data_IF_941540788930
#
_entry.id   IF_941540788930
#
_cell.length_a   1.000
_cell.length_b   1.000
_cell.length_c   1.000
_cell.angle_alpha   90.00
_cell.angle_beta   90.00
_cell.angle_gamma   90.00
#
_symmetry.space_group_name_H-M   'P 1'
#
loop_
_entity.id
_entity.type
_entity.pdbx_description
1 polymer ?
#
# COMPACT_ATOMS: atom_id res chain seq x y z
N UNK A 1 40.63 62.56 48.25
CA UNK A 1 39.75 61.06 48.21
C UNK A 1 38.67 60.99 46.68
N UNK A 2 39.42 60.33 45.67
CA UNK A 2 38.30 60.23 44.95
C UNK A 2 38.16 58.96 45.08
N UNK A 3 36.80 58.69 44.99
CA UNK A 3 36.15 56.96 44.93
C UNK A 3 36.10 56.54 43.91
N UNK A 4 36.46 55.30 43.04
CA UNK A 4 36.25 55.24 42.02
C UNK A 4 35.52 53.83 42.13
N UNK A 5 34.53 54.37 41.24
CA UNK A 5 33.42 53.32 40.98
C UNK A 5 33.45 52.38 39.70
N UNK A 6 33.57 51.10 40.24
CA UNK A 6 33.66 49.80 39.05
C UNK A 6 32.26 49.09 38.90
N UNK A 7 32.32 49.64 37.76
CA UNK A 7 31.21 48.85 37.28
C UNK A 7 30.89 47.46 36.80
N UNK A 8 30.57 46.29 37.49
CA UNK A 8 30.63 45.39 36.71
C UNK A 8 29.56 44.52 35.67
N UNK A 9 29.60 44.81 35.11
CA UNK A 9 28.61 44.23 33.21
C UNK A 9 28.24 43.22 33.57
N UNK A 10 27.43 42.42 33.68
CA UNK A 10 27.41 41.17 33.73
C UNK A 10 26.60 40.67 32.62
N UNK A 11 27.10 40.28 31.65
CA UNK A 11 27.08 39.39 30.57
C UNK A 11 26.13 38.13 30.98
N UNK A 12 24.95 38.35 30.57
CA UNK A 12 24.02 37.36 30.62
C UNK A 12 24.45 36.21 29.34
N UNK A 13 24.72 34.83 29.01
CA UNK A 13 24.91 34.05 27.79
C UNK A 13 23.39 33.77 27.99
N UNK A 14 23.18 33.82 26.82
CA UNK A 14 21.77 33.14 26.22
C UNK A 14 22.10 31.84 25.53
N UNK A 15 22.13 30.61 26.65
CA UNK A 15 22.12 29.26 26.23
C UNK A 15 20.96 29.10 25.04
N UNK A 16 21.20 29.10 23.97
CA UNK A 16 19.77 28.41 22.59
C UNK A 16 20.03 27.42 22.76
N UNK A 17 19.08 26.59 22.70
CA UNK A 17 19.31 24.77 23.25
C UNK A 17 19.07 24.78 21.58
N UNK A 18 20.33 24.16 21.28
CA UNK A 18 20.18 23.75 19.49
C UNK A 18 19.98 22.12 19.52
N UNK A 19 18.45 22.62 18.75
CA UNK A 19 17.64 21.16 18.54
C UNK A 19 18.46 20.66 17.66
N UNK A 20 19.33 19.38 17.87
CA UNK A 20 19.46 18.31 17.85
C UNK A 20 18.60 17.80 16.31
N UNK A 21 18.90 18.37 14.84
CA UNK A 21 17.96 17.91 13.72
C UNK A 21 18.51 16.18 13.97
N UNK A 22 17.56 15.69 14.05
CA UNK A 22 17.05 14.16 13.96
C UNK A 22 17.91 13.39 12.39
N UNK A 23 18.66 12.92 12.46
CA UNK A 23 18.92 12.55 11.27
C UNK A 23 17.82 11.93 10.54
N UNK A 24 17.67 12.36 9.03
CA UNK A 24 16.57 10.77 8.49
C UNK A 24 16.68 9.54 8.77
N UNK A 25 15.96 8.65 9.15
CA UNK A 25 15.57 7.47 9.77
C UNK A 25 16.30 6.79 8.62
N UNK A 26 17.45 5.86 8.78
CA UNK A 26 17.97 5.05 7.84
C UNK A 26 17.41 4.47 7.14
N UNK A 27 17.06 4.12 5.63
CA UNK A 27 16.43 3.53 4.71
C UNK A 27 16.63 1.96 5.59
N UNK A 28 14.86 1.46 5.30
CA UNK A 28 15.28 0.15 6.19
C UNK A 28 16.16 -1.01 6.30
N UNK A 29 16.46 -1.49 6.67
CA UNK A 29 17.48 -2.61 6.51
C UNK A 29 16.68 -3.76 5.64
N UNK A 30 17.34 -4.93 5.27
CA UNK A 30 16.76 -5.87 4.29
C UNK A 30 16.41 -6.73 5.60
N UNK A 31 15.12 -6.76 5.77
CA UNK A 31 14.44 -8.38 6.93
C UNK A 31 15.31 -9.38 6.87
N UNK A 32 15.71 -9.73 7.85
CA UNK A 32 16.30 -11.38 7.76
C UNK A 32 15.24 -11.72 7.61
N UNK A 33 15.15 -13.08 6.92
CA UNK A 33 14.04 -13.99 6.29
C UNK A 33 13.06 -13.86 4.86
N UNK A 34 13.11 -12.72 4.73
CA UNK A 34 12.45 -12.41 3.08
C UNK A 34 14.15 -12.00 2.47
N UNK A 35 15.12 -13.06 2.12
CA UNK A 35 16.44 -12.78 1.18
C UNK A 35 15.87 -12.81 -0.14
N UNK A 36 15.58 -11.65 -0.63
CA UNK A 36 15.06 -11.02 -2.45
C UNK A 36 16.16 -11.92 -3.02
N UNK A 37 15.36 -12.97 -3.60
CA UNK A 37 16.13 -13.45 -4.72
C UNK A 37 15.34 -12.97 -6.26
N UNK A 38 16.51 -12.00 -6.57
CA UNK A 38 15.91 -12.31 -8.17
C UNK A 38 15.61 -13.57 -9.18
N UNK A 39 14.76 -13.14 -9.11
CA UNK A 39 13.38 -13.96 -9.77
C UNK A 39 12.10 -13.93 -10.49
N UNK A 40 11.66 -14.92 -11.33
CA UNK A 40 9.95 -14.35 -12.05
C UNK A 40 8.82 -13.74 -11.06
N UNK A 41 9.36 -13.63 -9.94
CA UNK A 41 8.20 -13.22 -8.86
C UNK A 41 8.33 -11.63 -8.35
N UNK A 42 9.24 -10.86 -9.05
CA UNK A 42 10.16 -9.81 -8.57
C UNK A 42 8.98 -8.59 -8.67
N UNK A 43 8.63 -8.63 -10.03
CA UNK A 43 7.34 -8.01 -9.81
C UNK A 43 6.40 -7.64 -9.07
N UNK A 44 5.92 -8.62 -8.51
CA UNK A 44 5.22 -8.55 -7.25
C UNK A 44 5.68 -8.44 -5.50
N UNK A 45 6.92 -8.52 -5.60
CA UNK A 45 7.81 -8.11 -4.37
C UNK A 45 9.04 -7.31 -4.55
N UNK A 46 8.34 -5.68 -5.04
CA UNK A 46 9.42 -4.66 -5.73
C UNK A 46 10.80 -4.28 -4.42
N UNK A 47 11.23 -3.69 -4.85
CA UNK A 47 12.69 -3.72 -4.07
C UNK A 47 12.89 -1.72 -4.57
N UNK A 48 12.83 -1.19 -3.89
CA UNK A 48 13.05 0.23 -3.65
C UNK A 48 14.63 0.36 -4.73
N UNK A 49 14.69 0.91 -6.15
CA UNK A 49 16.10 0.89 -6.97
C UNK A 49 16.60 2.42 -7.51
N UNK A 50 15.51 3.44 -7.01
CA UNK A 50 16.02 4.54 -7.20
C UNK A 50 14.63 5.23 -6.22
N UNK A 51 15.15 6.93 -5.96
CA UNK A 51 14.13 7.40 -5.54
C UNK A 51 13.80 8.83 -6.65
N UNK A 52 12.23 9.24 -6.58
CA UNK A 52 12.30 10.80 -6.88
C UNK A 52 13.27 11.75 -6.36
N UNK A 53 13.29 12.53 -7.07
CA UNK A 53 13.88 14.22 -6.87
C UNK A 53 13.70 14.36 -5.73
N UNK A 54 13.78 15.04 -4.47
CA UNK A 54 12.88 16.03 -3.56
C UNK A 54 12.29 17.41 -3.96
N UNK A 55 10.92 17.28 -3.40
CA UNK A 55 10.28 18.39 -3.77
C UNK A 55 10.77 19.23 -2.77
N UNK A 56 10.55 20.70 -3.32
CA UNK A 56 10.20 21.72 -2.46
C UNK A 56 9.07 22.94 -2.25
N UNK A 57 8.44 23.51 -1.81
CA UNK A 57 7.34 24.35 -1.31
C UNK A 57 5.91 23.54 -1.39
N UNK A 58 5.33 24.30 -0.71
CA UNK A 58 3.63 23.96 -0.89
C UNK A 58 3.04 23.21 -2.00
N UNK A 59 2.47 21.60 -1.68
CA UNK A 59 1.20 21.19 -2.64
C UNK A 59 0.28 21.70 -2.06
N UNK A 60 -0.57 21.31 -3.40
CA UNK A 60 -2.00 21.71 -3.37
C UNK A 60 -2.65 20.55 -4.23
N UNK A 61 -3.63 19.79 -3.72
CA UNK A 61 -4.61 18.84 -4.65
C UNK A 61 -5.73 19.63 -5.03
N UNK A 62 -6.51 19.00 -6.38
CA UNK A 62 -7.13 19.72 -7.02
C UNK A 62 -8.72 19.44 -6.15
N UNK A 63 -9.49 21.04 -5.53
CA UNK A 63 -10.66 20.21 -5.24
C UNK A 63 -10.75 20.83 -3.40
N UNK A 64 -9.01 21.23 -3.12
CA UNK A 64 -8.30 21.00 -1.49
C UNK A 64 -8.59 22.40 -1.43
N UNK A 65 -8.78 22.85 -0.12
CA UNK A 65 -8.52 24.08 0.19
C UNK A 65 -7.48 24.06 1.26
N UNK A 66 -6.81 23.16 1.41
CA UNK A 66 -5.80 22.43 2.47
C UNK A 66 -4.60 22.84 1.58
N UNK A 67 -2.87 22.97 2.16
CA UNK A 67 -1.81 23.25 1.51
C UNK A 67 -1.12 22.19 2.47
N UNK A 68 0.34 21.34 1.93
CA UNK A 68 1.09 20.61 2.85
C UNK A 68 2.10 20.75 2.06
N UNK A 69 3.37 21.14 2.54
CA UNK A 69 4.82 20.68 2.53
C UNK A 69 5.04 19.48 2.17
N UNK A 70 6.16 18.86 1.06
CA UNK A 70 6.57 17.52 0.76
C UNK A 70 6.68 16.61 2.40
N UNK A 71 7.50 17.62 3.07
CA UNK A 71 7.97 16.89 4.55
C UNK A 71 6.47 16.13 5.54
N UNK A 72 5.26 17.40 4.86
CA UNK A 72 3.86 16.84 5.95
C UNK A 72 3.64 15.89 5.03
N UNK A 73 3.74 15.84 3.75
CA UNK A 73 3.14 14.73 3.05
C UNK A 73 3.99 13.48 3.18
N UNK A 74 5.15 13.65 3.35
CA UNK A 74 5.67 12.24 3.58
C UNK A 74 5.87 11.77 5.07
N UNK A 75 4.85 12.79 5.82
CA UNK A 75 4.75 12.14 7.47
C UNK A 75 3.78 11.10 7.45
N UNK A 76 4.73 10.09 7.89
CA UNK A 76 3.98 8.69 8.29
C UNK A 76 3.24 8.64 9.26
N UNK A 77 3.00 9.49 10.24
CA UNK A 77 2.96 9.84 11.50
C UNK A 77 1.37 10.32 11.49
N UNK A 78 1.54 11.55 10.76
CA UNK A 78 0.75 12.79 10.51
C UNK A 78 0.52 12.66 9.07
N UNK A 79 -0.20 11.89 7.99
CA UNK A 79 -0.45 11.96 7.23
C UNK A 79 -1.67 13.31 6.72
N UNK A 80 -0.99 13.69 4.97
CA UNK A 80 -2.36 14.51 4.84
C UNK A 80 -3.79 14.42 4.67
N UNK A 81 -4.80 14.83 5.28
CA UNK A 81 -6.01 14.87 4.98
C UNK A 81 -6.46 16.07 4.06
N UNK A 82 -6.12 15.22 2.60
CA UNK A 82 -7.29 16.78 1.83
C UNK A 82 -8.46 17.33 1.99
N UNK A 83 -9.19 16.08 2.35
CA UNK A 83 -10.25 16.14 2.28
C UNK A 83 -11.59 15.67 3.97
N UNK A 84 -10.99 16.81 4.57
CA UNK A 84 -11.69 15.62 6.13
C UNK A 84 -13.19 15.69 6.03
N UNK A 85 -13.96 16.88 5.05
CA UNK A 85 -15.37 16.48 4.75
C UNK A 85 -15.87 15.35 4.32
N UNK A 86 -15.23 14.82 3.46
CA UNK A 86 -15.49 13.47 2.55
C UNK A 86 -15.39 11.63 3.58
N UNK A 87 -15.27 11.94 4.79
CA UNK A 87 -15.77 10.58 5.52
C UNK A 87 -15.67 11.59 6.81
N UNK A 88 -16.35 9.88 7.58
CA UNK A 88 -16.39 10.73 9.17
C UNK A 88 -15.18 10.78 9.84
N UNK A 89 -15.23 11.23 10.95
CA UNK A 89 -13.70 11.48 11.74
C UNK A 89 -13.24 10.66 11.83
N UNK A 90 -12.06 10.37 11.56
CA UNK A 90 -11.42 9.18 11.87
C UNK A 90 -10.71 8.47 13.30
N UNK A 91 -10.52 7.74 13.41
CA UNK A 91 -9.80 7.45 15.53
C UNK A 91 -8.36 7.73 15.08
N UNK A 92 -8.15 7.89 16.20
CA UNK A 92 -6.73 8.54 16.61
C UNK A 92 -5.43 7.70 15.67
N UNK A 93 -5.81 6.62 15.91
CA UNK A 93 -4.83 5.72 14.76
C UNK A 93 -4.64 5.76 13.86
N UNK A 94 -5.67 5.75 13.02
CA UNK A 94 -6.14 6.27 11.40
C UNK A 94 -5.74 7.66 10.87
N UNK A 95 -5.57 9.27 11.70
CA UNK A 95 -5.13 10.16 11.48
C UNK A 95 -3.83 10.60 12.17
N UNK A 96 -3.23 10.17 13.30
CA UNK A 96 -1.69 10.14 13.76
C UNK A 96 -1.37 8.87 14.13
N UNK A 97 0.18 8.64 13.73
CA UNK A 97 0.55 7.30 14.84
C UNK A 97 1.11 7.58 16.36
N UNK A 98 1.62 6.43 16.80
CA UNK A 98 1.78 6.67 17.80
C UNK A 98 3.07 5.92 18.51
N UNK A 99 4.41 6.25 19.19
CA UNK A 99 5.11 5.49 19.41
C UNK A 99 5.63 4.90 18.29
N UNK A 100 5.86 3.56 18.17
CA UNK A 100 6.25 2.91 16.54
C UNK A 100 5.08 2.35 15.67
N UNK A 101 4.04 3.23 16.13
CA UNK A 101 2.93 2.54 15.56
C UNK A 101 2.79 3.99 14.23
N UNK A 102 2.16 3.74 12.94
CA UNK A 102 1.99 4.41 12.08
C UNK A 102 0.88 4.64 11.76
N UNK A 103 0.33 6.07 11.15
CA UNK A 103 -0.84 6.34 11.08
C UNK A 103 -1.54 5.15 9.95
N UNK A 104 -2.18 5.17 10.15
CA UNK A 104 -2.86 3.95 8.92
C UNK A 104 -3.52 4.50 7.96
N UNK A 105 -3.86 5.97 7.87
CA UNK A 105 -3.84 6.67 6.74
C UNK A 105 -2.68 7.18 5.52
N UNK A 106 -1.71 6.84 6.47
CA UNK A 106 -0.27 7.00 5.53
C UNK A 106 0.09 6.27 4.20
N UNK A 107 -0.79 5.13 4.47
CA UNK A 107 -0.64 3.53 3.04
C UNK A 107 -1.69 2.98 2.77
N UNK A 108 -2.96 3.55 3.50
CA UNK A 108 -4.07 3.34 3.24
C UNK A 108 -5.05 4.33 3.09
N UNK A 109 -4.89 5.82 2.98
CA UNK A 109 -5.70 7.15 3.13
C UNK A 109 -6.69 7.21 4.12
N UNK A 110 -7.43 8.07 3.48
CA UNK A 110 -8.59 8.32 4.53
C UNK A 110 -10.00 7.50 4.06
N UNK A 111 -9.88 7.45 2.82
CA UNK A 111 -10.72 7.02 2.07
C UNK A 111 -10.57 4.89 2.31
N UNK A 112 -9.50 5.00 2.63
CA UNK A 112 -9.23 3.06 2.18
C UNK A 112 -8.12 3.02 1.35
N UNK A 113 -8.58 3.79 0.44
CA UNK A 113 -7.88 3.17 -0.51
C UNK A 113 -6.27 2.85 -0.69
N UNK A 114 -5.92 1.75 -1.21
CA UNK A 114 -4.71 1.87 -1.09
C UNK A 114 -3.60 1.98 -1.93
N UNK A 115 -2.76 1.24 -2.25
CA UNK A 115 -1.99 1.40 -3.55
C UNK A 115 -1.14 0.31 -3.36
N UNK A 116 -0.68 -0.06 -4.92
CA UNK A 116 0.12 -1.75 -5.14
C UNK A 116 0.68 -2.53 -4.35
N UNK A 117 1.45 -1.55 -3.34
CA UNK A 117 1.94 -2.42 -2.27
C UNK A 117 1.28 -2.30 -0.72
N UNK A 118 0.09 -1.60 -0.66
CA UNK A 118 -0.93 -1.65 0.39
C UNK A 118 -2.07 -2.16 0.35
N UNK A 119 -2.51 -2.53 1.12
CA UNK A 119 -4.25 -2.96 1.05
C UNK A 119 -4.98 -2.21 0.34
N UNK A 120 -6.19 -1.96 -0.45
CA UNK A 120 -7.32 -1.37 -0.77
C UNK A 120 -7.96 -1.95 0.24
N UNK A 121 -8.67 -1.13 1.86
CA UNK A 121 -9.20 -1.63 2.91
C UNK A 121 -10.75 -1.48 2.67
N UNK A 122 -11.09 -0.27 2.02
CA UNK A 122 -12.42 0.24 1.72
C UNK A 122 -13.18 -0.95 1.46
N UNK A 123 -14.10 -0.81 1.82
CA UNK A 123 -15.20 -2.09 2.01
C UNK A 123 -15.04 -3.50 2.66
N UNK A 124 -14.13 -3.85 3.09
CA UNK A 124 -14.01 -4.89 4.03
C UNK A 124 -14.49 -4.59 4.83
N UNK A 125 -15.33 -6.03 5.54
CA UNK A 125 -15.95 -5.93 6.87
C UNK A 125 -14.85 -6.23 8.15
N UNK A 126 -15.69 -5.00 8.93
CA UNK A 126 -15.07 -5.29 10.51
C UNK A 126 -14.81 -6.26 10.65
N UNK A 127 -15.22 -7.63 10.47
CA UNK A 127 -14.72 -8.62 11.29
C UNK A 127 -13.30 -9.56 10.17
N UNK A 128 -13.61 -9.41 8.95
CA UNK A 128 -12.48 -9.66 8.02
C UNK A 128 -11.09 -8.62 8.26
N UNK A 129 -11.11 -7.30 8.75
CA UNK A 129 -10.19 -6.83 9.24
C UNK A 129 -9.56 -7.02 10.48
N UNK A 130 -10.71 -7.28 11.39
CA UNK A 130 -9.70 -7.66 12.67
C UNK A 130 -9.11 -8.57 12.36
N UNK A 131 -9.62 -9.69 11.71
CA UNK A 131 -9.56 -11.39 12.11
C UNK A 131 -7.78 -10.81 11.11
N UNK A 132 -7.66 -10.25 10.12
CA UNK A 132 -6.02 -9.73 9.35
C UNK A 132 -5.49 -9.38 10.22
N UNK A 133 -5.94 -8.25 10.90
CA UNK A 133 -4.89 -7.55 11.95
C UNK A 133 -4.20 -8.53 13.35
N UNK A 134 -5.25 -9.27 13.81
CA UNK A 134 -4.83 -10.53 14.61
C UNK A 134 -3.49 -11.30 13.64
N UNK A 135 -4.11 -11.89 12.61
CA UNK A 135 -3.06 -12.79 12.04
C UNK A 135 -1.71 -12.01 11.93
N UNK A 136 -1.56 -10.99 11.75
CA UNK A 136 -0.47 -10.04 11.39
C UNK A 136 0.26 -10.37 13.13
N UNK A 137 -0.68 -10.05 14.11
CA UNK A 137 0.33 -9.36 15.53
C UNK A 137 0.51 -10.77 16.07
N UNK A 138 -0.08 -11.96 15.64
CA UNK A 138 0.14 -13.40 16.05
C UNK A 138 1.39 -13.75 14.61
N UNK A 139 1.36 -13.24 13.63
CA UNK A 139 2.80 -13.80 12.63
C UNK A 139 2.19 -14.69 11.88
N UNK A 140 0.83 -15.31 11.86
CA UNK A 140 0.52 -16.17 11.22
C UNK A 140 0.12 -15.72 9.85
N UNK A 141 0.32 -14.54 9.67
CA UNK A 141 0.41 -13.59 8.26
C UNK A 141 1.64 -12.97 8.43
N UNK A 142 2.27 -12.96 7.28
CA UNK A 142 3.35 -12.03 7.62
C UNK A 142 3.60 -10.93 6.90
N UNK A 143 3.98 -9.79 6.99
CA UNK A 143 4.47 -8.50 6.32
C UNK A 143 5.51 -7.77 7.35
N UNK A 144 6.37 -8.34 7.30
CA UNK A 144 7.90 -8.03 8.45
C UNK A 144 8.12 -6.57 8.44
N UNK A 145 7.58 -5.88 7.22
CA UNK A 145 8.33 -4.67 6.34
C UNK A 145 7.48 -3.77 7.16
N UNK A 146 6.30 -4.01 7.26
CA UNK A 146 5.21 -3.13 8.18
C UNK A 146 4.36 -3.61 9.52
N UNK A 147 2.99 -4.32 9.09
CA UNK A 147 1.57 -4.63 9.39
C UNK A 147 2.47 -5.66 10.69
N UNK A 148 3.18 -6.44 10.69
CA UNK A 148 3.49 -7.23 11.66
C UNK A 148 4.24 -6.23 13.06
N UNK A 149 5.11 -5.79 12.20
CA UNK A 149 5.21 -4.78 13.70
C UNK A 149 4.11 -3.38 14.50
N UNK A 150 3.20 -3.51 13.26
CA UNK A 150 2.27 -2.14 13.55
C UNK A 150 1.54 -3.02 14.22
N UNK A 151 0.52 -4.28 13.96
CA UNK A 151 -0.07 -5.23 14.27
C UNK A 151 0.26 -5.37 16.32
N UNK A 152 1.45 -5.69 16.13
CA UNK A 152 1.81 -5.85 17.13
C UNK A 152 1.88 -4.86 18.78
N UNK A 153 1.74 -3.87 18.10
CA UNK A 153 1.71 -1.96 19.45
C UNK A 153 0.34 -2.06 19.48
N UNK A 154 -0.44 -2.28 18.19
CA UNK A 154 -1.90 -2.03 18.61
C UNK A 154 -2.47 -2.55 20.02
N UNK A 155 -3.54 -2.07 20.34
CA UNK A 155 -4.35 -2.49 21.26
C UNK A 155 -5.88 -3.23 20.43
N UNK A 156 -6.38 -4.08 20.68
CA UNK A 156 -7.91 -4.64 20.32
C UNK A 156 -8.50 -3.56 19.85
N UNK A 157 -8.41 -2.76 20.84
CA UNK A 157 -9.67 -1.41 20.44
C UNK A 157 -9.12 -0.68 19.61
N UNK A 158 -7.85 -0.10 19.70
CA UNK A 158 -7.92 0.42 18.26
C UNK A 158 -7.99 -0.15 16.99
N UNK A 159 -7.77 -1.80 16.77
CA UNK A 159 -7.87 -2.47 15.47
C UNK A 159 -9.48 -2.12 15.69
N UNK A 160 -10.31 -2.58 16.63
CA UNK A 160 -11.49 -2.15 16.59
C UNK A 160 -12.23 -1.21 16.09
N UNK A 161 -11.47 -0.06 16.26
CA UNK A 161 -11.76 1.45 16.08
C UNK A 161 -10.97 1.54 14.12
N UNK A 162 -10.27 1.21 14.30
CA UNK A 162 -9.62 1.19 12.71
C UNK A 162 -10.82 0.29 11.82
N UNK A 163 -11.32 -1.15 12.37
CA UNK A 163 -11.97 -1.67 11.05
C UNK A 163 -13.77 -0.89 11.03
N UNK A 164 -14.15 -0.53 12.29
CA UNK A 164 -15.27 0.03 11.95
C UNK A 164 -15.45 1.51 11.51
N UNK A 165 -14.08 1.91 11.11
CA UNK A 165 -13.88 3.56 10.42
C UNK A 165 -14.06 3.07 9.09
N UNK A 166 -12.53 2.08 8.80
CA UNK A 166 -12.78 1.40 7.40
C UNK A 166 -14.25 1.04 6.76
N UNK A 167 -14.43 -0.12 7.52
CA UNK A 167 -15.80 -0.50 6.99
C UNK A 167 -16.90 0.21 6.46
N UNK A 168 -17.06 1.70 7.02
CA UNK A 168 -17.46 2.87 6.46
C UNK A 168 -17.15 3.18 4.62
N UNK A 169 -15.96 3.29 4.43
CA UNK A 169 -15.72 3.30 2.97
C UNK A 169 -15.77 3.00 2.11
N UNK A 170 -16.85 3.34 0.99
CA UNK A 170 -16.92 2.71 -0.37
C UNK A 170 -15.81 2.11 -1.17
N UNK A 171 -15.81 1.30 -1.70
CA UNK A 171 -14.29 0.66 -2.95
C UNK A 171 -14.73 1.61 -3.84
N UNK A 172 -13.63 2.46 -4.10
CA UNK A 172 -13.19 2.84 -5.72
C UNK A 172 -12.46 2.40 -6.42
N UNK A 173 -12.41 2.36 -8.06
CA UNK A 173 -11.51 1.98 -8.80
C UNK A 173 -10.28 3.01 -8.86
N UNK A 174 -9.43 1.82 -8.41
CA UNK A 174 -7.54 2.31 -7.89
C UNK A 174 -6.96 1.91 -9.32
N UNK A 175 -8.03 0.89 -10.17
CA UNK A 175 -6.85 0.59 -11.53
C UNK A 175 -7.21 0.34 -12.66
N UNK A 176 -6.56 0.58 -13.70
CA UNK A 176 -6.67 0.58 -15.06
C UNK A 176 -5.84 -0.15 -15.51
N UNK A 177 -6.40 -1.65 -16.19
CA UNK A 177 -5.50 -2.47 -16.67
C UNK A 177 -5.70 -2.33 -18.54
N UNK A 178 -4.15 -2.58 -18.80
CA UNK A 178 -4.09 -2.47 -20.24
C UNK A 178 -3.09 -3.73 -20.56
N UNK A 179 -3.91 -4.13 -21.65
CA UNK A 179 -2.49 -5.26 -22.00
C UNK A 179 -1.95 -4.73 -22.82
N UNK A 180 -0.70 -5.48 -23.01
CA UNK A 180 0.45 -4.61 -23.92
C UNK A 180 1.84 -5.76 -23.71
N UNK A 181 2.29 -5.63 -25.41
CA UNK A 181 3.32 -6.52 -25.27
C UNK A 181 4.77 -5.70 -24.85
N UNK A 182 4.63 -4.39 -25.45
CA UNK A 182 5.85 -3.52 -24.89
C UNK A 182 5.16 -2.02 -23.58
N UNK A 183 6.07 -2.04 -22.42
CA UNK A 183 5.52 -0.84 -21.30
C UNK A 183 6.20 0.65 -21.05
N UNK A 184 6.08 0.77 -20.75
CA UNK A 184 7.13 2.29 -20.60
C UNK A 184 7.83 1.87 -19.26
N UNK A 185 9.58 1.94 -19.72
CA UNK A 185 10.34 2.46 -18.87
C UNK A 185 10.25 2.53 -17.36
N UNK A 186 10.02 2.14 -16.20
CA UNK A 186 10.14 2.10 -14.94
C UNK A 186 11.07 1.73 -13.93
N UNK A 187 10.85 2.31 -12.99
CA UNK A 187 12.11 1.78 -11.80
C UNK A 187 10.69 1.70 -10.37
N UNK A 188 11.41 1.31 -9.25
CA UNK A 188 10.65 0.93 -8.18
C UNK A 188 11.45 2.32 -7.23
N UNK A 189 10.50 2.93 -6.80
CA UNK A 189 10.57 4.54 -6.09
C UNK A 189 9.99 4.10 -4.67
N UNK A 190 10.25 5.24 -3.98
CA UNK A 190 9.45 5.20 -2.71
C UNK A 190 7.97 4.78 -2.34
N UNK A 191 7.75 4.06 -1.33
CA UNK A 191 6.78 3.46 -1.33
C UNK A 191 6.36 1.87 -2.14
N UNK A 192 7.50 1.62 -2.13
CA UNK A 192 8.09 -0.07 -3.26
C UNK A 192 6.97 0.80 -4.93
N UNK A 193 6.42 1.80 -4.79
CA UNK A 193 5.66 2.06 -5.97
C UNK A 193 6.42 2.15 -7.03
N UNK A 194 6.19 1.84 -8.49
CA UNK A 194 6.71 1.87 -9.99
C UNK A 194 6.57 3.47 -10.10
N UNK A 195 7.46 4.32 -10.87
CA UNK A 195 7.15 5.27 -11.38
C UNK A 195 7.88 5.03 -12.81
N UNK A 196 7.47 6.16 -14.06
CA UNK A 196 7.80 5.99 -15.26
C UNK A 196 9.60 6.35 -14.97
N UNK A 197 10.35 6.07 -15.39
CA UNK A 197 11.94 6.20 -15.78
C UNK A 197 12.21 7.66 -16.41
N UNK A 198 12.25 8.96 -15.63
CA UNK A 198 12.29 10.42 -16.32
C UNK A 198 13.92 10.46 -17.35
N UNK A 199 14.96 9.20 -17.13
CA UNK A 199 16.08 8.87 -17.67
C UNK A 199 15.95 8.40 -19.30
N UNK A 200 14.38 7.94 -19.35
CA UNK A 200 14.23 6.88 -20.27
C UNK A 200 12.78 7.48 -21.08
N UNK A 201 12.88 8.91 -21.13
CA UNK A 201 11.25 9.41 -21.11
C UNK A 201 10.65 8.97 -22.70
N UNK A 202 9.80 8.46 -22.94
CA UNK A 202 9.20 7.39 -24.04
C UNK A 202 9.50 6.07 -24.64
N UNK A 203 10.60 5.96 -23.75
CA UNK A 203 11.34 4.74 -23.89
C UNK A 203 10.29 3.25 -23.06
N UNK A 204 10.77 2.26 -24.30
CA UNK A 204 9.88 1.43 -23.90
C UNK A 204 10.78 -0.08 -23.83
N UNK A 205 10.33 -1.26 -22.85
CA UNK A 205 10.80 -2.38 -22.63
C UNK A 205 9.67 -4.07 -22.98
N UNK A 206 10.27 -4.79 -23.51
CA UNK A 206 9.47 -5.71 -23.15
C UNK A 206 8.47 -5.77 -21.66
N UNK A 207 7.29 -6.39 -21.58
CA UNK A 207 6.69 -6.88 -20.74
C UNK A 207 6.99 -8.05 -20.14
N UNK A 208 7.23 -9.30 -20.79
CA UNK A 208 7.61 -10.67 -20.48
C UNK A 208 6.59 -10.95 -19.27
N UNK A 209 6.58 -11.75 -18.90
CA UNK A 209 6.07 -12.73 -17.94
C UNK A 209 6.02 -11.61 -16.30
N UNK A 210 5.35 -10.67 -16.10
CA UNK A 210 4.89 -9.34 -14.92
C UNK A 210 3.32 -9.06 -15.65
N UNK A 211 3.35 -8.25 -14.13
CA UNK A 211 2.53 -7.16 -14.39
C UNK A 211 3.24 -5.89 -13.77
N UNK A 212 3.78 -4.79 -14.52
CA UNK A 212 3.58 -3.76 -14.24
C UNK A 212 2.60 -2.44 -14.07
N UNK A 213 3.03 -1.48 -12.93
CA UNK A 213 1.70 -1.15 -12.22
C UNK A 213 2.32 0.59 -11.98
N UNK A 214 2.10 1.58 -12.97
CA UNK A 214 2.59 3.12 -12.47
C UNK A 214 1.56 3.94 -12.26
N UNK A 215 1.37 4.86 -11.13
CA UNK A 215 0.51 5.99 -11.34
C UNK A 215 -0.01 6.71 -12.70
N UNK A 216 -1.27 6.54 -12.82
CA UNK A 216 -1.59 7.71 -13.77
C UNK A 216 -1.16 8.78 -13.76
N UNK A 217 -1.50 9.64 -12.86
CA UNK A 217 -0.97 11.00 -12.56
C UNK A 217 0.03 10.49 -11.25
N UNK A 218 1.77 11.13 -11.71
CA UNK A 218 2.66 11.12 -10.80
C UNK A 218 2.37 11.47 -9.46
N UNK A 219 2.11 13.08 -9.63
CA UNK A 219 2.18 14.06 -8.54
C UNK A 219 1.20 13.62 -7.74
N UNK A 220 0.08 13.44 -8.17
CA UNK A 220 -1.08 13.86 -7.17
C UNK A 220 -0.91 12.16 -6.55
N UNK A 221 -0.64 10.88 -7.16
CA UNK A 221 -0.28 9.86 -6.37
C UNK A 221 0.31 10.02 -5.54
N UNK A 222 1.57 11.00 -5.29
CA UNK A 222 2.94 11.42 -4.56
C UNK A 222 2.48 11.94 -3.77
N UNK A 223 1.26 13.33 -4.19
CA UNK A 223 0.45 13.99 -2.85
C UNK A 223 0.06 12.88 -2.21
N UNK A 224 -0.22 11.74 -2.19
CA UNK A 224 -1.73 11.08 -1.45
C UNK A 224 -2.94 11.59 -1.77
N UNK A 225 -3.17 12.11 -2.93
CA UNK A 225 -4.81 12.54 -3.28
C UNK A 225 -5.44 11.42 -3.30
N UNK A 226 -6.73 11.15 -2.51
CA UNK A 226 -7.49 10.40 -2.39
C UNK A 226 -8.15 10.28 -4.09
N UNK A 227 -8.75 11.53 -4.66
CA UNK A 227 -9.65 11.56 -5.80
C UNK A 227 -8.55 11.05 -7.04
N UNK A 228 -7.33 10.98 -6.82
CA UNK A 228 -6.26 10.34 -7.87
C UNK A 228 -5.61 9.32 -7.95
N UNK A 229 -6.13 8.52 -7.03
CA UNK A 229 -5.24 7.49 -6.60
C UNK A 229 -5.57 6.04 -7.49
N UNK A 230 -5.05 6.50 -8.87
CA UNK A 230 -5.57 5.62 -9.99
C UNK A 230 -4.18 5.22 -10.52
N UNK A 231 -3.91 3.88 -10.76
CA UNK A 231 -2.52 3.14 -11.43
C UNK A 231 -3.39 2.65 -12.73
N UNK A 232 -2.32 2.54 -13.61
CA UNK A 232 -2.04 2.11 -15.29
C UNK A 232 -1.21 0.72 -14.61
N UNK A 233 -2.21 -0.44 -14.72
CA UNK A 233 -1.28 -1.61 -14.62
C UNK A 233 -1.34 -2.79 -16.21
N UNK A 234 -0.18 -2.85 -16.43
CA UNK A 234 -0.14 -3.23 -17.73
C UNK A 234 0.43 -4.85 -17.53
N UNK A 235 -0.28 -5.38 -18.20
CA UNK A 235 -0.19 -6.84 -17.83
C UNK A 235 0.15 -7.37 -19.41
N UNK A 236 0.62 -8.99 -20.12
CA UNK A 236 0.80 -9.77 -21.00
C UNK A 236 -0.18 -9.38 -21.86
N UNK A 237 -0.44 -9.74 -23.04
CA UNK A 237 -1.77 -9.64 -23.70
C UNK A 237 -2.26 -10.94 -23.67
N UNK A 238 -3.68 -11.20 -23.51
CA UNK A 238 -4.56 -12.42 -23.36
C UNK A 238 -4.68 -12.97 -22.07
N UNK A 239 -3.80 -12.21 -20.64
CA UNK A 239 -3.81 -12.46 -19.38
C UNK A 239 -5.30 -12.29 -19.17
N UNK A 240 -6.00 -11.15 -19.28
CA UNK A 240 -7.33 -10.66 -18.99
C UNK A 240 -8.26 -11.93 -19.09
N UNK A 241 -8.33 -12.65 -20.51
CA UNK A 241 -9.29 -13.24 -20.79
C UNK A 241 -9.08 -14.68 -20.39
N UNK A 242 -7.52 -14.82 -20.15
CA UNK A 242 -6.99 -16.56 -19.43
C UNK A 242 -7.60 -16.25 -18.06
N UNK A 243 -7.21 -14.84 -17.35
CA UNK A 243 -7.40 -15.03 -15.70
C UNK A 243 -8.90 -15.09 -15.66
N UNK A 244 -10.09 -14.42 -16.58
CA UNK A 244 -11.16 -14.65 -16.87
C UNK A 244 -11.34 -16.25 -16.50
N UNK A 245 -11.28 -16.85 -17.72
CA UNK A 245 -11.94 -18.09 -17.53
C UNK A 245 -11.18 -19.38 -16.78
N UNK A 246 -10.28 -18.82 -16.07
CA UNK A 246 -9.57 -19.21 -14.77
C UNK A 246 -10.85 -19.08 -13.47
N UNK A 247 -10.80 -17.60 -13.31
CA UNK A 247 -11.49 -17.50 -12.12
C UNK A 247 -13.03 -18.00 -12.35
N UNK A 248 -13.50 -18.18 -13.06
CA UNK A 248 -15.29 -19.08 -13.29
C UNK A 248 -15.25 -20.06 -13.36
N UNK A 249 -14.40 -20.84 -13.90
CA UNK A 249 -13.64 -22.36 -14.28
C UNK A 249 -13.02 -23.12 -12.83
N UNK A 250 -12.19 -22.26 -12.25
CA UNK A 250 -11.02 -23.18 -11.37
C UNK A 250 -9.99 -23.32 -12.14
N UNK A 251 -10.09 -23.36 -13.62
CA UNK A 251 -8.44 -23.60 -14.22
C UNK A 251 -8.54 -25.23 -14.31
N UNK A 252 -9.59 -25.94 -14.77
CA UNK A 252 -9.97 -26.99 -15.01
C UNK A 252 -9.11 -27.97 -14.19
N UNK A 253 -9.17 -27.78 -12.61
CA UNK A 253 -9.39 -28.46 -12.03
C UNK A 253 -7.90 -28.06 -10.80
N UNK A 254 -7.46 -27.47 -11.33
CA UNK A 254 -6.47 -26.75 -10.39
C UNK A 254 -6.23 -26.07 -9.09
N UNK A 255 -8.19 -25.46 -9.39
CA UNK A 255 -8.14 -24.91 -8.23
C UNK A 255 -10.82 -25.02 -8.63
N UNK A 256 -10.83 -24.18 -7.38
CA UNK A 256 -12.55 -24.20 -7.85
C UNK A 256 -12.92 -22.77 -8.02
N UNK A 257 -14.08 -22.63 -8.56
CA UNK A 257 -14.20 -21.19 -9.17
C UNK A 257 -14.39 -20.08 -8.15
N UNK A 258 -13.63 -18.98 -8.48
CA UNK A 258 -13.17 -17.85 -7.04
C UNK A 258 -15.03 -17.15 -6.41
N UNK A 259 -16.19 -17.22 -7.09
CA UNK A 259 -17.24 -16.72 -7.08
C UNK A 259 -17.41 -17.98 -6.07
N UNK A 260 -17.60 -19.38 -5.85
CA UNK A 260 -17.96 -19.80 -4.51
C UNK A 260 -17.92 -19.52 -3.34
N UNK A 261 -16.57 -19.25 -3.03
CA UNK A 261 -16.32 -18.27 -1.72
C UNK A 261 -16.34 -16.46 -1.93
N UNK A 262 -15.81 -15.87 -3.18
CA UNK A 262 -16.25 -13.92 -2.91
C UNK A 262 -17.22 -14.06 -3.44
N UNK A 263 -18.09 -14.80 -3.92
CA UNK A 263 -19.77 -14.26 -4.03
C UNK A 263 -19.81 -14.02 -5.92
N UNK A 264 -20.46 -13.95 -6.41
CA UNK A 264 -21.18 -14.04 -7.73
C UNK A 264 -20.49 -12.78 -8.55
N UNK A 265 -20.44 -11.93 -7.88
CA UNK A 265 -19.66 -10.79 -8.03
C UNK A 265 -18.44 -10.21 -7.85
N UNK A 266 -17.76 -11.38 -7.67
CA UNK A 266 -16.46 -11.55 -6.54
C UNK A 266 -16.32 -9.79 -5.62
N UNK A 267 -17.36 -9.68 -5.29
CA UNK A 267 -17.54 -8.33 -4.52
C UNK A 267 -16.90 -8.64 -2.99
N UNK A 268 -17.02 -9.92 -2.51
CA UNK A 268 -16.86 -11.01 -1.34
C UNK A 268 -18.18 -11.34 -0.71
N UNK A 269 -18.45 -11.97 0.11
CA UNK A 269 -19.78 -12.78 1.20
C UNK A 269 -19.60 -12.81 2.47
N UNK A 270 -20.03 -12.07 3.83
CA UNK A 270 -19.77 -11.51 4.89
C UNK A 270 -18.48 -11.74 5.29
N UNK A 271 -17.46 -12.21 5.14
CA UNK A 271 -16.05 -11.97 6.12
C UNK A 271 -15.03 -12.48 4.78
N UNK A 272 -15.77 -13.27 3.66
CA UNK A 272 -14.92 -13.23 2.83
C UNK A 272 -14.62 -12.16 1.94
N UNK A 273 -13.15 -11.75 1.28
CA UNK A 273 -12.88 -10.04 1.06
C UNK A 273 -13.68 -10.10 -0.28
N UNK A 274 -13.87 -8.85 -0.74
CA UNK A 274 -13.92 -8.80 -2.40
C UNK A 274 -12.58 -9.06 -3.03
N UNK A 275 -12.64 -9.57 -4.40
CA UNK A 275 -11.58 -9.68 -5.08
C UNK A 275 -11.44 -8.67 -6.76
N UNK A 276 -12.53 -8.26 -6.37
CA UNK A 276 -13.12 -7.46 -7.84
C UNK A 276 -12.26 -5.54 -7.27
N UNK A 277 -11.51 -5.52 -8.52
CA UNK A 277 -11.28 -4.48 -8.72
C UNK A 277 -9.81 -3.62 -8.18
N UNK A 278 -9.57 -4.89 -7.06
CA UNK A 278 -8.31 -5.08 -5.62
C UNK A 278 -7.01 -5.16 -7.14
N UNK A 279 -6.33 -4.08 -6.25
CA UNK A 279 -4.41 -3.98 -7.08
C UNK A 279 -4.04 -5.35 -7.82
N UNK A 280 -3.38 -5.59 -8.77
CA UNK A 280 -2.95 -6.89 -9.16
C UNK A 280 -1.33 -7.56 -8.15
N UNK A 281 -0.79 -6.36 -7.93
CA UNK A 281 0.38 -6.55 -7.96
C UNK A 281 0.09 -7.03 -6.33
N UNK A 282 -0.93 -5.91 -5.45
CA UNK A 282 -1.59 -6.63 -4.15
C UNK A 282 -2.28 -8.07 -4.29
N UNK A 283 -3.02 -8.41 -5.14
CA UNK A 283 -3.62 -10.15 -5.27
C UNK A 283 -2.47 -10.74 -6.10
N UNK A 284 -1.37 -10.71 -6.88
CA UNK A 284 -0.59 -11.64 -7.08
C UNK A 284 0.52 -12.01 -6.04
N UNK A 285 0.99 -11.03 -5.00
CA UNK A 285 1.38 -11.01 -3.88
C UNK A 285 0.62 -11.62 -2.63
N UNK A 286 -1.24 -11.79 -2.90
CA UNK A 286 -1.69 -12.75 -1.57
C UNK A 286 -1.61 -13.79 -2.08
N UNK A 287 -1.44 -14.15 -3.40
CA UNK A 287 -2.19 -15.99 -4.12
C UNK A 287 -0.34 -16.32 -3.76
N UNK A 288 0.51 -15.52 -4.06
CA UNK A 288 2.15 -16.72 -3.38
C UNK A 288 2.08 -16.58 -1.79
N UNK A 289 1.94 -15.42 -1.14
CA UNK A 289 1.60 -15.88 0.03
C UNK A 289 1.04 -16.40 0.57
N UNK A 290 -0.29 -17.10 0.27
CA UNK A 290 -0.85 -18.21 0.54
C UNK A 290 -0.55 -19.60 0.40
N UNK A 291 0.26 -19.41 -1.05
CA UNK A 291 1.07 -20.98 -1.97
C UNK A 291 2.44 -21.02 -0.77
N UNK A 292 2.96 -19.93 -0.44
CA UNK A 292 4.27 -20.39 0.23
C UNK A 292 4.17 -20.46 1.89
N UNK A 293 2.75 -20.47 2.39
CA UNK A 293 2.34 -20.44 3.32
C UNK A 293 2.51 -19.26 4.57
N UNK A 294 3.42 -18.33 4.10
CA UNK A 294 3.37 -17.19 4.68
C UNK A 294 1.99 -16.29 4.96
N UNK A 295 1.18 -16.70 4.72
CA UNK A 295 0.30 -16.27 5.06
C UNK A 295 -1.13 -17.27 5.19
N UNK A 296 -0.92 -17.69 6.72
CA UNK A 296 -1.89 -18.62 7.23
C UNK A 296 -2.39 -18.83 8.97
N UNK A 297 -3.54 -18.05 8.44
CA UNK A 297 -4.55 -17.83 9.77
C UNK A 297 -5.41 -18.28 9.48
N UNK A 298 -6.52 -18.91 10.51
CA UNK A 298 -6.84 -19.90 10.62
C UNK A 298 -8.61 -20.04 9.19
N UNK A 299 -8.51 -18.72 8.77
CA UNK A 299 -9.22 -18.19 7.50
C UNK A 299 -8.60 -18.42 6.53
N UNK A 300 -6.88 -18.84 6.58
CA UNK A 300 -6.03 -18.70 5.22
C UNK A 300 -6.58 -20.06 4.90
N UNK A 301 -6.98 -21.16 5.49
CA UNK A 301 -6.22 -22.47 5.29
C UNK A 301 -7.34 -23.37 3.88
N UNK A 302 -8.35 -22.07 3.55
CA UNK A 302 -9.45 -22.80 2.28
C UNK A 302 -8.81 -22.18 0.89
N UNK A 303 -7.88 -21.11 1.38
CA UNK A 303 -7.40 -20.05 0.32
C UNK A 303 -5.82 -21.24 -0.12
N UNK A 304 -5.23 -21.51 0.99
CA UNK A 304 -3.90 -22.49 0.71
C UNK A 304 -4.03 -23.39 -0.20
N UNK A 305 -5.63 -24.19 -0.35
CA UNK A 305 -5.99 -25.54 -0.83
C UNK A 305 -6.19 -24.40 -2.22
N UNK A 306 -6.74 -23.79 -2.81
CA UNK A 306 -7.38 -23.24 -3.78
C UNK A 306 -6.33 -22.60 -4.64
N UNK A 307 -4.87 -22.39 -4.07
CA UNK A 307 -4.45 -21.82 -4.80
C UNK A 307 -3.09 -22.94 -5.24
N UNK A 308 -2.94 -24.00 -4.48
CA UNK A 308 -1.76 -24.96 -4.35
C UNK A 308 -0.90 -25.24 -5.62
N UNK A 309 -1.71 -25.47 -6.38
CA UNK A 309 -1.74 -26.23 -7.83
C UNK A 309 -1.49 -24.61 -9.01
N UNK A 310 -2.21 -23.64 -8.54
CA UNK A 310 -1.71 -22.46 -9.66
C UNK A 310 -0.28 -22.19 -10.14
N UNK A 311 -0.03 -21.84 -11.26
CA UNK A 311 1.11 -21.59 -11.44
C UNK A 311 1.58 -20.19 -12.01
N UNK A 312 2.38 -19.33 -11.35
CA UNK A 312 3.08 -18.30 -11.54
C UNK A 312 1.90 -17.86 -12.63
N UNK A 313 1.75 -18.13 -13.63
CA UNK A 313 1.52 -17.57 -14.72
C UNK A 313 -0.38 -17.69 -14.48
N UNK A 314 -0.59 -18.64 -13.73
CA UNK A 314 -2.36 -18.36 -13.28
C UNK A 314 -2.14 -17.32 -12.59
N UNK A 315 -1.45 -17.22 -11.30
CA UNK A 315 -1.42 -16.05 -10.76
C UNK A 315 -1.49 -14.52 -11.37
N UNK A 316 -0.64 -14.69 -12.20
CA UNK A 316 -0.50 -13.70 -13.22
C UNK A 316 -1.62 -12.89 -14.10
N UNK A 317 -2.52 -14.19 -14.30
CA UNK A 317 -3.64 -13.82 -15.17
C UNK A 317 -5.18 -13.77 -14.12
N UNK A 318 -4.60 -14.27 -13.10
CA UNK A 318 -5.81 -14.58 -12.63
C UNK A 318 -5.88 -12.49 -12.07
N UNK A 319 -4.59 -12.05 -11.47
CA UNK A 319 -4.87 -10.90 -10.75
C UNK A 319 -5.15 -10.40 -11.65
N UNK A 320 -4.50 -10.07 -13.19
CA UNK A 320 -4.45 -8.98 -14.27
C UNK A 320 -6.31 -8.85 -14.10
N UNK A 321 -6.88 -10.32 -14.59
CA UNK A 321 -8.49 -10.06 -14.33
C UNK A 321 -8.92 -9.82 -13.22
N UNK A 322 -9.20 -10.09 -12.18
CA UNK A 322 -9.55 -9.77 -11.40
C UNK A 322 -9.10 -7.77 -10.82
N UNK A 323 -8.45 -7.49 -11.18
CA UNK A 323 -8.29 -6.15 -11.36
C UNK A 323 -8.47 -4.74 -12.49
N UNK A 324 -9.26 -6.05 -13.32
CA UNK A 324 -9.62 -5.22 -14.55
C UNK A 324 -11.62 -5.20 -14.13
N UNK A 325 -11.83 -5.42 -12.94
CA UNK A 325 -13.42 -5.50 -12.58
C UNK A 325 -13.58 -4.12 -11.93
N UNK A 326 -14.63 -3.72 -11.53
CA UNK A 326 -15.22 -2.59 -10.99
C UNK A 326 -15.46 -3.40 -9.26
N UNK A 327 -14.88 -2.42 -8.61
CA UNK A 327 -14.71 -2.83 -6.61
C UNK A 327 -16.72 -2.49 -6.79
#
# INVERSE_FOLDING_TARGET
MKRVATVFVLVLLVLIPVRAQQAPAPAAAPIPGQAFQPGPRDWAFPVITALLPPEQGERRVPGSTKTYTPQQIDDLMNPPDWFPESHPTPPALVSKGRGGVLACGSCHLFNGSGHPESADVAGYTAGYFIQQMNDFKSGARKDAARMNGIAKEMSDQEIRDAAEFYAQMKPIRTTIVKEAAMVPKSFVGGGRMRYLDPKAPGQTEPIGQRIITVPEDVDRVRHRDPNANVFIAYAPPGSVAKGKAFVESGGGGKSVACATCHGDTLKGLGNVPRLAGVHPIYLARQLFLFKDGSRNGIDAQLMKKAVASMTDQDVLNVSAYLASLNP
#
